data_IF_336516183804
#
_entry.id   IF_336516183804
#
_cell.length_a   1.000
_cell.length_b   1.000
_cell.length_c   1.000
_cell.angle_alpha   90.00
_cell.angle_beta   90.00
_cell.angle_gamma   90.00
#
_symmetry.space_group_name_H-M   'P 1'
#
loop_
_entity.id
_entity.type
_entity.pdbx_description
1 polymer ?
#
# COMPACT_ATOMS: atom_id res chain seq x y z
N UNK A 1 -15.30 7.03 -6.73
CA UNK A 1 -14.70 6.02 -5.79
C UNK A 1 -15.25 5.41 -5.09
N UNK A 2 -15.84 4.36 -4.82
CA UNK A 2 -16.63 3.67 -3.56
C UNK A 2 -15.46 2.88 -2.74
N UNK A 3 -14.60 3.12 -2.31
CA UNK A 3 -13.58 2.67 -1.43
C UNK A 3 -13.71 2.40 0.00
N UNK A 4 -14.23 0.80 0.50
CA UNK A 4 -14.16 0.91 1.97
C UNK A 4 -13.07 0.66 2.32
N UNK A 5 -12.96 0.92 4.05
CA UNK A 5 -11.33 0.74 4.64
C UNK A 5 -10.59 -0.16 4.19
N UNK A 6 -10.87 -1.61 3.78
CA UNK A 6 -10.51 -2.59 3.38
C UNK A 6 -9.35 -2.68 2.21
N UNK A 7 -10.27 -1.76 1.12
CA UNK A 7 -9.33 -1.21 -0.31
C UNK A 7 -7.81 -0.65 0.45
N UNK A 8 -7.88 0.51 1.52
CA UNK A 8 -6.71 1.15 2.16
C UNK A 8 -6.02 0.16 2.35
N UNK A 9 -6.63 -0.52 3.63
CA UNK A 9 -5.73 -1.26 4.37
C UNK A 9 -5.05 -2.22 3.41
N UNK A 10 -5.31 -2.98 2.08
CA UNK A 10 -4.82 -4.01 1.18
C UNK A 10 -3.97 -3.48 1.06
N UNK A 11 -4.26 -2.30 0.53
CA UNK A 11 -3.19 -1.01 -0.47
C UNK A 11 -2.00 -0.40 0.49
N UNK A 12 -1.87 -0.58 1.68
CA UNK A 12 -1.21 0.24 2.28
C UNK A 12 0.45 0.00 2.93
N UNK A 13 0.57 -1.42 2.24
CA UNK A 13 2.06 -1.93 2.75
C UNK A 13 2.03 -2.46 4.54
N UNK A 14 1.18 -2.54 5.04
CA UNK A 14 1.51 -2.86 6.65
C UNK A 14 0.49 -4.53 6.55
N UNK A 15 0.80 -5.44 6.64
CA UNK A 15 0.02 -6.55 6.61
C UNK A 15 -0.90 -6.84 8.08
N UNK A 16 -0.55 -6.21 9.17
CA UNK A 16 -1.20 -6.34 10.90
C UNK A 16 -2.14 -5.48 10.86
N UNK A 17 -2.40 -3.86 10.20
CA UNK A 17 -3.05 -3.21 9.70
C UNK A 17 -3.91 -3.91 8.93
N UNK A 18 -3.87 -4.80 8.07
CA UNK A 18 -5.00 -5.14 7.20
C UNK A 18 -5.71 -6.72 8.15
N UNK A 19 -4.85 -7.56 8.91
CA UNK A 19 -5.05 -8.55 9.83
C UNK A 19 -6.62 -8.11 11.07
N UNK A 20 -5.83 -6.97 11.66
CA UNK A 20 -6.46 -6.08 12.62
C UNK A 20 -8.38 -6.07 11.91
N UNK A 21 -8.53 -5.54 10.76
CA UNK A 21 -9.25 -4.97 9.97
C UNK A 21 -9.78 -6.45 9.59
N UNK A 22 -10.01 -7.34 8.69
CA UNK A 22 -10.14 -8.77 8.31
C UNK A 22 -11.05 -9.40 9.74
N UNK A 23 -10.45 -9.24 11.14
CA UNK A 23 -10.94 -9.68 11.92
C UNK A 23 -12.18 -9.27 12.41
N UNK A 24 -12.57 -7.79 12.10
CA UNK A 24 -13.60 -7.14 12.66
C UNK A 24 -14.96 -7.76 11.95
N UNK A 25 -16.36 -7.68 12.78
CA UNK A 25 -17.48 -8.65 12.37
C UNK A 25 -17.81 -7.63 11.14
N UNK A 26 -18.66 -8.24 10.16
CA UNK A 26 -19.04 -7.49 8.93
C UNK A 26 -18.15 -6.87 7.76
N UNK A 27 -16.29 -7.29 7.74
CA UNK A 27 -15.84 -6.92 6.83
C UNK A 27 -16.09 -7.81 5.72
N UNK A 28 -15.85 -7.45 4.42
CA UNK A 28 -16.49 -8.29 3.69
C UNK A 28 -15.06 -8.78 2.67
N UNK A 29 -14.41 -9.54 2.70
CA UNK A 29 -12.97 -9.48 2.04
C UNK A 29 -12.96 -9.57 0.41
N UNK A 30 -13.92 -9.97 0.09
CA UNK A 30 -14.35 -9.40 -1.60
C UNK A 30 -15.30 -8.56 -2.45
N UNK A 31 -15.77 -7.28 -1.28
CA UNK A 31 -15.98 -5.78 -1.36
C UNK A 31 -15.43 -4.81 -2.23
N UNK A 32 -16.54 -5.00 -3.23
CA UNK A 32 -15.80 -4.10 -4.46
C UNK A 32 -16.10 -2.08 -4.48
N UNK A 33 -15.14 -2.04 -4.56
CA UNK A 33 -14.90 -0.43 -5.15
C UNK A 33 -16.03 -0.09 -6.02
N UNK A 34 -16.25 1.06 -6.90
CA UNK A 34 -17.15 1.43 -7.73
C UNK A 34 -16.72 1.19 -8.73
N UNK A 35 -15.31 0.65 -9.18
CA UNK A 35 -15.07 -0.33 -10.65
C UNK A 35 -15.14 -1.48 -10.52
N UNK A 36 -15.38 -2.36 -9.35
CA UNK A 36 -15.25 -3.92 -9.39
C UNK A 36 -13.92 -4.15 -8.94
N UNK A 37 -12.92 -3.32 -8.24
CA UNK A 37 -12.05 -3.74 -8.05
C UNK A 37 -11.89 -4.60 -6.34
N UNK A 38 -11.77 -5.47 -6.51
CA UNK A 38 -11.77 -6.34 -4.38
C UNK A 38 -10.61 -5.75 -3.66
N UNK A 39 -10.05 -5.79 -2.72
CA UNK A 39 -9.14 -6.03 -2.01
C UNK A 39 -7.94 -6.29 -2.30
N UNK A 40 -7.61 -7.80 -2.79
CA UNK A 40 -6.84 -8.15 -3.20
C UNK A 40 -6.56 -7.62 -4.44
N UNK A 41 -7.07 -7.11 -5.50
CA UNK A 41 -6.47 -5.93 -6.56
C UNK A 41 -6.06 -4.81 -6.47
N UNK A 42 -6.62 -4.38 -5.32
CA UNK A 42 -5.86 -3.14 -4.59
C UNK A 42 -4.15 -3.52 -3.49
N UNK A 43 -4.19 -4.71 -2.91
CA UNK A 43 -2.86 -5.49 -2.54
C UNK A 43 -1.78 -5.52 -3.87
N UNK A 44 -2.73 -6.06 -4.86
CA UNK A 44 -1.69 -6.08 -5.96
C UNK A 44 -0.58 -4.50 -6.89
N UNK A 45 -1.41 -3.72 -6.53
CA UNK A 45 -0.80 -2.15 -6.59
C UNK A 45 0.34 -2.04 -6.14
N UNK A 46 0.75 -2.24 -4.68
CA UNK A 46 1.92 -1.66 -4.09
C UNK A 46 2.77 -2.72 -3.61
N UNK A 47 3.95 -2.44 -4.19
CA UNK A 47 5.57 -3.36 -4.40
C UNK A 47 6.12 -3.64 -2.65
N UNK A 48 5.42 -2.98 -1.65
CA UNK A 48 5.97 -3.20 -0.55
C UNK A 48 5.47 -4.29 0.45
N UNK A 49 5.82 -5.40 0.40
CA UNK A 49 5.79 -6.42 1.50
C UNK A 49 4.11 -6.93 0.75
N UNK A 50 4.21 -7.34 -0.42
CA UNK A 50 3.01 -8.18 -1.19
C UNK A 50 2.74 -9.47 -0.72
N UNK A 51 3.64 -9.99 -0.13
CA UNK A 51 3.44 -11.63 -0.15
C UNK A 51 1.90 -11.86 1.45
N UNK A 52 2.95 -10.89 2.36
CA UNK A 52 1.88 -11.03 2.91
C UNK A 52 0.64 -10.88 3.01
N UNK A 53 0.53 -10.08 2.65
CA UNK A 53 -1.23 -9.20 2.58
C UNK A 53 -1.89 -10.28 1.58
N UNK A 54 -1.71 -10.53 0.52
CA UNK A 54 -1.74 -11.69 -0.55
C UNK A 54 -2.33 -12.51 0.50
N UNK A 55 -1.44 -13.44 0.41
CA UNK A 55 -1.61 -14.48 1.59
C UNK A 55 -2.68 -14.36 2.49
N UNK A 56 -2.86 -13.40 3.33
CA UNK A 56 -3.93 -12.94 4.21
C UNK A 56 -5.15 -12.74 3.57
N UNK A 57 -4.88 -11.99 2.42
CA UNK A 57 -6.26 -12.05 2.01
C UNK A 57 -6.68 -13.29 1.21
N UNK A 58 -6.36 -14.03 0.66
CA UNK A 58 -6.49 -15.67 -0.12
C UNK A 58 -6.57 -16.14 1.14
N UNK A 59 -6.39 -16.61 2.05
CA UNK A 59 -6.40 -16.78 3.41
C UNK A 59 -8.02 -17.04 4.04
N UNK A 60 -8.43 -15.74 3.82
CA UNK A 60 -9.54 -15.30 4.49
C UNK A 60 -10.43 -15.37 2.72
N UNK A 61 -10.31 -16.37 2.52
CA UNK A 61 -11.24 -16.37 1.28
C UNK A 61 -11.35 -15.54 -0.16
N UNK A 62 -10.28 -14.36 -0.23
CA UNK A 62 -10.43 -13.69 -1.48
C UNK A 62 -10.21 -14.18 -2.60
N UNK A 63 -11.09 -13.52 -3.65
CA UNK A 63 -11.32 -14.15 -5.06
C UNK A 63 -10.51 -13.87 -5.97
N UNK A 64 -9.46 -15.00 -6.11
CA UNK A 64 -8.42 -14.79 -7.38
C UNK A 64 -9.08 -14.82 -8.59
N UNK A 65 -10.30 -14.71 -9.41
CA UNK A 65 -11.09 -14.46 -10.05
C UNK A 65 -11.72 -13.16 -10.86
N UNK A 66 -11.51 -12.20 -9.09
CA UNK A 66 -12.56 -10.86 -9.69
C UNK A 66 -11.61 -10.32 -10.90
N UNK A 67 -12.73 -9.42 -11.24
CA UNK A 67 -12.23 -8.48 -12.23
C UNK A 67 -12.91 -7.12 -11.90
N UNK A 68 -12.24 -6.27 -12.29
CA UNK A 68 -12.72 -4.93 -12.20
C UNK A 68 -12.05 -4.13 -13.44
N UNK A 69 -12.85 -3.22 -13.62
CA UNK A 69 -12.87 -2.24 -14.82
C UNK A 69 -11.40 -1.44 -14.10
N UNK A 70 -10.01 -0.45 -15.49
CA UNK A 70 -9.60 0.25 -15.27
C UNK A 70 -10.16 0.88 -16.29
N UNK A 71 -9.11 2.14 -16.95
CA UNK A 71 -9.27 2.95 -17.82
C UNK A 71 -9.84 2.59 -19.52
N UNK A 72 -8.88 1.16 -19.46
CA UNK A 72 -8.49 1.37 -21.07
C UNK A 72 -8.72 -0.52 -20.57
N UNK A 73 -8.42 -1.03 -19.90
CA UNK A 73 -8.37 -2.40 -19.91
C UNK A 73 -9.16 -2.78 -18.23
N UNK A 74 -9.02 -3.97 -18.64
CA UNK A 74 -10.06 -4.52 -17.52
C UNK A 74 -9.14 -5.63 -16.97
N UNK A 75 -9.06 -6.00 -15.45
CA UNK A 75 -7.60 -6.09 -14.33
C UNK A 75 -8.17 -7.33 -13.88
N UNK A 76 -7.49 -8.33 -13.15
CA UNK A 76 -7.57 -9.31 -12.29
C UNK A 76 -6.25 -9.24 -11.27
N UNK A 77 -6.42 -9.87 -10.17
CA UNK A 77 -5.47 -9.85 -8.97
C UNK A 77 -4.77 -10.17 -10.05
N UNK A 78 -4.06 -11.26 -10.64
CA UNK A 78 -3.30 -11.69 -11.72
C UNK A 78 -2.51 -10.76 -12.34
N UNK A 79 -2.94 -10.42 -12.84
CA UNK A 79 -2.97 -8.96 -14.16
C UNK A 79 -2.44 -7.78 -13.59
N UNK A 80 -2.50 -7.08 -12.60
CA UNK A 80 -2.46 -6.40 -11.99
C UNK A 80 -0.99 -6.84 -11.29
N UNK A 81 -0.71 -8.33 -10.70
CA UNK A 81 0.64 -8.23 -10.17
C UNK A 81 1.92 -8.55 -10.99
N UNK A 82 1.41 -9.01 -12.37
CA UNK A 82 2.48 -9.05 -13.63
C UNK A 82 2.67 -7.90 -14.19
N UNK A 83 1.09 -6.67 -14.22
CA UNK A 83 1.48 -5.55 -14.89
C UNK A 83 2.70 -4.60 -13.92
N UNK A 84 2.75 -4.64 -12.25
CA UNK A 84 3.12 -4.05 -11.49
C UNK A 84 4.75 -4.79 -10.93
N UNK A 85 4.51 -5.57 -11.71
CA UNK A 85 5.93 -6.26 -11.51
C UNK A 85 6.41 -6.54 -10.03
N UNK A 86 5.14 -7.58 -9.58
CA UNK A 86 5.62 -8.77 -8.35
C UNK A 86 6.18 -9.75 -8.98
N UNK A 87 6.88 -9.79 -7.09
CA UNK A 87 7.87 -11.44 -7.52
C UNK A 87 7.04 -12.80 -8.23
N UNK A 88 7.77 -13.24 -8.81
CA UNK A 88 6.72 -14.59 -9.40
C UNK A 88 6.64 -15.77 -8.54
N UNK A 89 6.62 -15.42 -7.03
CA UNK A 89 5.90 -16.05 -5.79
C UNK A 89 4.65 -15.23 -5.80
N UNK A 90 4.45 -14.08 -5.72
CA UNK A 90 3.12 -13.36 -5.61
C UNK A 90 2.67 -14.12 -6.78
N UNK A 91 2.96 -13.83 -7.92
CA UNK A 91 2.31 -14.49 -9.12
C UNK A 91 1.45 -15.94 -9.27
N UNK A 92 2.23 -16.86 -8.50
CA UNK A 92 1.81 -17.84 -8.25
C UNK A 92 0.84 -18.25 -7.09
N UNK A 93 0.57 -17.73 -6.33
CA UNK A 93 -0.26 -17.65 -5.22
C UNK A 93 -1.64 -16.68 -5.78
N UNK A 94 -1.60 -15.98 -7.10
CA UNK A 94 -2.21 -15.62 -7.75
C UNK A 94 -3.38 -16.70 -8.87
N UNK A 95 -2.78 -17.73 -8.71
CA UNK A 95 -3.34 -18.47 -9.83
C UNK A 95 -3.75 -20.09 -9.35
N UNK A 96 -5.18 -20.23 -9.40
CA UNK A 96 -5.76 -21.60 -9.22
C UNK A 96 -4.69 -23.07 -9.27
N UNK A 97 -5.06 -23.81 -8.34
CA UNK A 97 -4.08 -25.23 -8.30
C UNK A 97 -4.34 -25.88 -9.80
N UNK A 98 -3.50 -26.37 -10.90
CA UNK A 98 -3.69 -27.20 -11.39
C UNK A 98 -4.51 -27.82 -11.46
N UNK A 99 -5.08 -27.98 -10.48
CA UNK A 99 -6.48 -29.29 -10.79
C UNK A 99 -8.13 -28.60 -10.96
N UNK A 100 -7.68 -27.22 -10.41
CA UNK A 100 -8.47 -26.30 -10.87
C UNK A 100 -8.57 -25.62 -12.61
N UNK A 101 -7.71 -25.26 -13.29
CA UNK A 101 -7.56 -25.21 -14.06
C UNK A 101 -8.54 -25.63 -15.10
N UNK A 102 -9.39 -26.74 -14.67
CA UNK A 102 -10.25 -27.56 -15.66
C UNK A 102 -11.13 -28.48 -15.40
N UNK A 103 -12.41 -28.26 -14.26
CA UNK A 103 -13.41 -29.14 -13.86
C UNK A 103 -14.55 -29.27 -14.69
N UNK A 104 -14.85 -30.07 -15.20
CA UNK A 104 -16.19 -30.48 -16.11
C UNK A 104 -17.43 -30.00 -15.06
N UNK A 105 -18.36 -29.56 -15.48
CA UNK A 105 -18.93 -28.54 -13.96
C UNK A 105 -18.82 -27.53 -13.44
N UNK A 106 -18.30 -26.80 -14.00
CA UNK A 106 -17.68 -25.38 -13.27
C UNK A 106 -18.18 -24.42 -14.19
N UNK A 107 -19.00 -23.61 -13.45
CA UNK A 107 -20.06 -22.01 -13.49
C UNK A 107 -18.90 -22.14 -14.68
N UNK A 108 -19.29 -21.20 -15.88
CA UNK A 108 -18.58 -20.43 -16.93
C UNK A 108 -17.57 -20.00 -16.93
N UNK A 109 -18.43 -19.05 -16.03
CA UNK A 109 -17.14 -17.33 -15.06
C UNK A 109 -16.62 -17.75 -14.17
N UNK A 110 -16.09 -18.83 -13.71
CA UNK A 110 -15.32 -19.35 -13.06
C UNK A 110 -14.20 -20.30 -13.93
N UNK A 111 -14.18 -20.23 -15.41
CA UNK A 111 -13.76 -21.15 -16.03
C UNK A 111 -11.95 -20.01 -15.88
N UNK A 112 -10.79 -20.96 -15.49
CA UNK A 112 -9.47 -19.87 -15.91
C UNK A 112 -9.14 -19.53 -17.29
N UNK A 113 -9.16 -17.93 -17.68
CA UNK A 113 -8.53 -17.55 -18.72
C UNK A 113 -7.17 -17.08 -18.47
N UNK A 114 -6.48 -18.43 -18.82
CA UNK A 114 -4.50 -17.77 -18.93
C UNK A 114 -4.13 -16.67 -19.49
N UNK A 115 -5.12 -16.51 -20.97
CA UNK A 115 -4.87 -15.62 -21.84
C UNK A 115 -4.83 -13.91 -21.51
N UNK A 116 -6.75 -13.68 -20.72
CA UNK A 116 -6.77 -12.70 -20.20
C UNK A 116 -5.77 -12.43 -19.13
N UNK A 117 -5.30 -12.81 -18.33
CA UNK A 117 -4.32 -12.53 -17.27
C UNK A 117 -2.46 -12.49 -17.98
N UNK A 118 -2.48 -12.70 -19.51
CA UNK A 118 -1.62 -12.37 -19.88
C UNK A 118 -1.21 -10.66 -20.11
N UNK A 119 -0.08 -10.41 -19.59
CA UNK A 119 0.35 -8.61 -19.91
C UNK A 119 1.79 -8.56 -19.47
N UNK A 120 2.54 -7.72 -19.97
CA UNK A 120 3.84 -7.52 -19.73
C UNK A 120 4.03 -6.76 -18.93
N UNK A 121 5.40 -6.22 -18.14
CA UNK A 121 5.21 -5.51 -17.08
C UNK A 121 5.52 -4.39 -17.71
N UNK A 122 4.52 -2.93 -16.73
CA UNK A 122 4.03 -1.63 -16.90
C UNK A 122 5.26 -1.08 -17.13
N UNK A 123 5.54 0.15 -18.07
CA UNK A 123 6.95 0.83 -17.97
C UNK A 123 6.94 1.25 -16.15
N UNK A 124 7.76 1.53 -15.79
CA UNK A 124 7.88 2.23 -13.88
C UNK A 124 7.97 3.63 -14.08
N UNK A 125 6.98 4.39 -13.40
CA UNK A 125 7.08 5.94 -13.55
C UNK A 125 7.57 6.09 -12.42
N UNK A 126 8.86 7.35 -12.17
CA UNK A 126 9.14 7.90 -10.83
C UNK A 126 7.84 8.65 -10.51
N UNK A 127 7.11 8.13 -9.73
CA UNK A 127 5.89 9.15 -8.70
C UNK A 127 4.42 8.03 -8.57
N UNK A 128 3.91 8.92 -7.81
CA UNK A 128 2.43 8.14 -6.95
C UNK A 128 1.95 8.63 -7.71
N UNK A 129 0.09 8.06 -7.81
CA UNK A 129 -1.28 8.78 -7.85
C UNK A 129 -1.91 9.84 -7.35
N UNK A 130 -1.95 10.82 -7.24
CA UNK A 130 -2.72 11.64 -6.53
C UNK A 130 -3.31 11.81 -6.18
N UNK A 131 -4.40 10.22 -6.59
CA UNK A 131 -5.96 10.04 -5.80
C UNK A 131 -5.37 9.04 -5.01
N UNK A 132 -4.94 7.91 -5.21
CA UNK A 132 -4.78 6.40 -4.47
C UNK A 132 -3.46 6.07 -4.35
N UNK A 133 -2.72 7.17 -4.06
CA UNK A 133 -0.84 7.06 -3.73
C UNK A 133 -0.40 6.16 -4.06
N UNK A 134 -0.34 5.37 -5.19
CA UNK A 134 0.09 4.23 -5.74
C UNK A 134 1.04 4.62 -6.56
N UNK A 135 2.37 3.67 -6.30
CA UNK A 135 3.24 3.68 -7.43
C UNK A 135 2.58 3.94 -8.66
N UNK A 136 2.71 4.51 -9.59
CA UNK A 136 2.18 4.54 -11.05
C UNK A 136 3.35 3.13 -12.30
N UNK A 137 2.58 2.53 -12.57
CA UNK A 137 2.99 1.81 -13.72
C UNK A 137 2.27 2.24 -15.32
N UNK A 138 2.91 1.99 -16.21
CA UNK A 138 2.46 2.54 -17.39
C UNK A 138 2.37 4.01 -17.66
N UNK A 139 0.74 4.33 -18.41
CA UNK A 139 1.12 5.89 -18.17
C UNK A 139 0.23 6.34 -17.00
N UNK A 140 0.39 7.95 -17.35
CA UNK A 140 0.04 8.55 -16.95
C UNK A 140 -1.19 9.93 -17.39
N UNK A 141 -1.61 10.53 -16.43
CA UNK A 141 -2.17 11.50 -16.86
C UNK A 141 -1.96 12.71 -16.09
N UNK A 142 -1.14 13.60 -16.37
CA UNK A 142 -0.57 15.33 -15.93
C UNK A 142 -1.64 16.22 -16.31
N UNK A 143 -2.01 16.79 -14.81
CA UNK A 143 -2.71 17.67 -15.29
C UNK A 143 -2.01 18.95 -15.75
N UNK A 144 -2.39 19.52 -16.85
CA UNK A 144 -1.88 20.86 -17.61
C UNK A 144 -2.59 22.01 -17.50
N UNK A 145 -3.45 21.92 -16.40
CA UNK A 145 -4.06 23.50 -16.30
C UNK A 145 -3.62 24.54 -15.17
N UNK A 146 -3.17 23.46 -14.16
CA UNK A 146 -2.34 23.69 -12.96
C UNK A 146 -0.79 24.21 -13.13
N UNK A 147 -0.21 25.34 -12.22
CA UNK A 147 0.53 25.54 -12.70
C UNK A 147 1.76 24.27 -12.77
N UNK A 148 3.20 24.48 -13.13
CA UNK A 148 3.67 23.17 -13.08
C UNK A 148 4.27 22.56 -12.00
N UNK A 149 4.51 23.51 -10.72
CA UNK A 149 4.87 22.87 -9.56
C UNK A 149 3.54 22.32 -8.84
N UNK A 150 2.58 22.12 -9.13
CA UNK A 150 1.33 21.62 -9.21
C UNK A 150 1.41 20.14 -9.29
N UNK A 151 1.99 19.04 -9.07
CA UNK A 151 2.01 17.75 -9.17
C UNK A 151 0.90 16.89 -8.48
N UNK A 152 -0.01 17.52 -9.98
CA UNK A 152 -1.49 16.72 -10.27
C UNK A 152 -1.01 15.79 -11.06
N UNK A 153 -0.54 14.45 -10.84
CA UNK A 153 -0.86 13.57 -11.93
C UNK A 153 -1.46 12.12 -11.72
N UNK A 154 -2.22 11.83 -12.65
CA UNK A 154 -3.45 10.35 -12.05
C UNK A 154 -3.04 9.44 -12.95
N UNK A 155 -3.16 7.94 -12.42
CA UNK A 155 -2.76 6.52 -12.59
C UNK A 155 -4.26 6.29 -13.56
N UNK A 156 -3.81 4.90 -14.43
CA UNK A 156 -4.70 4.33 -15.43
C UNK A 156 -6.05 4.05 -14.42
N UNK A 157 -6.05 3.71 -13.29
CA UNK A 157 -7.27 3.42 -12.47
C UNK A 157 -8.00 4.87 -12.18
N UNK A 158 -7.17 5.56 -11.79
CA UNK A 158 -7.96 7.23 -11.06
C UNK A 158 -8.50 7.80 -12.30
N UNK A 159 -7.75 8.08 -13.28
CA UNK A 159 -8.34 8.85 -14.85
C UNK A 159 -9.60 9.01 -14.91
N UNK A 160 -10.10 7.91 -14.30
CA UNK A 160 -11.50 7.83 -14.97
C UNK A 160 -12.33 9.32 -14.39
N UNK A 161 -11.79 9.42 -12.89
CA UNK A 161 -12.33 10.10 -11.62
C UNK A 161 -12.16 11.26 -11.93
N UNK A 162 -11.53 11.94 -13.07
CA UNK A 162 -10.39 13.32 -12.97
C UNK A 162 -11.35 14.27 -12.50
N UNK A 163 -12.49 14.34 -13.03
CA UNK A 163 -13.25 15.99 -12.97
C UNK A 163 -13.53 15.88 -11.25
N UNK A 164 -13.82 14.39 -10.61
CA UNK A 164 -14.07 14.63 -8.96
C UNK A 164 -13.06 14.65 -8.45
N UNK A 165 -12.07 14.41 -8.91
CA UNK A 165 -10.31 14.05 -8.54
C UNK A 165 -9.60 15.75 -8.66
N UNK A 166 -10.15 16.11 -9.53
CA UNK A 166 -9.58 17.75 -10.07
C UNK A 166 -10.22 18.22 -11.18
N UNK A 167 -11.39 18.80 -10.74
CA UNK A 167 -12.24 19.15 -11.66
C UNK A 167 -12.24 20.21 -12.53
N UNK A 168 -12.41 20.76 -13.47
CA UNK A 168 -12.09 21.95 -14.28
C UNK A 168 -10.63 22.37 -15.00
N UNK A 169 -10.00 20.69 -14.54
CA UNK A 169 -9.06 21.21 -15.37
C UNK A 169 -8.17 19.79 -16.55
N UNK A 170 -7.64 20.47 -17.84
CA UNK A 170 -6.93 19.36 -18.50
C UNK A 170 -6.58 18.16 -18.67
N UNK A 171 -6.32 17.26 -18.58
CA UNK A 171 -5.09 16.27 -18.63
C UNK A 171 -4.26 15.83 -19.95
N UNK A 172 -3.34 15.73 -19.77
CA UNK A 172 -2.85 15.13 -21.06
C UNK A 172 -2.23 13.75 -20.74
N UNK A 173 -2.32 12.54 -21.38
CA UNK A 173 -1.53 11.48 -21.10
C UNK A 173 0.11 11.40 -21.91
N UNK A 174 0.66 11.19 -20.99
CA UNK A 174 1.79 11.26 -20.89
C UNK A 174 2.52 9.62 -20.72
N UNK A 175 4.06 9.17 -20.87
CA UNK A 175 4.37 7.99 -21.02
C UNK A 175 4.48 7.13 -21.88
N UNK A 176 4.89 5.86 -21.86
CA UNK A 176 4.40 4.71 -22.26
C UNK A 176 3.90 3.18 -21.70
N UNK A 177 3.41 2.54 -21.92
CA UNK A 177 2.67 1.35 -21.14
C UNK A 177 3.29 0.51 -21.13
N UNK A 178 4.67 0.20 -22.11
CA UNK A 178 5.29 -0.62 -21.62
C UNK A 178 6.87 -0.32 -22.07
N UNK A 179 8.05 -0.62 -21.06
CA UNK A 179 9.10 -0.51 -21.42
C UNK A 179 9.58 -0.52 -23.03
N UNK A 180 9.43 -1.38 -23.37
CA UNK A 180 9.58 -1.69 -25.04
C UNK A 180 9.28 -0.59 -26.05
N UNK A 181 8.04 -0.02 -25.70
CA UNK A 181 7.61 1.06 -26.23
C UNK A 181 8.62 2.25 -26.30
N UNK A 182 8.86 2.88 -24.24
CA UNK A 182 9.76 3.75 -24.23
C UNK A 182 11.07 3.56 -24.79
N UNK A 183 12.26 2.35 -25.06
CA UNK A 183 13.18 2.00 -25.70
C UNK A 183 13.13 2.07 -27.27
N UNK A 184 11.77 1.95 -27.61
CA UNK A 184 12.02 1.87 -29.50
C UNK A 184 11.79 3.44 -29.56
N UNK A 185 11.23 4.63 -28.98
CA UNK A 185 10.74 5.71 -28.97
C UNK A 185 12.06 6.88 -28.72
N UNK A 186 12.74 6.07 -27.34
CA UNK A 186 14.48 6.77 -27.90
C UNK A 186 15.07 6.45 -28.47
N UNK A 187 15.32 5.39 -29.11
CA UNK A 187 15.84 4.84 -30.60
C UNK A 187 15.78 5.71 -31.41
N UNK A 188 14.36 5.95 -31.70
CA UNK A 188 13.67 6.85 -32.97
C UNK A 188 13.84 8.17 -33.01
N UNK A 189 14.18 8.72 -31.79
CA UNK A 189 14.73 10.46 -31.12
C UNK A 189 16.18 10.43 -30.99
N UNK A 190 16.96 9.46 -31.39
CA UNK A 190 18.64 9.10 -31.36
C UNK A 190 19.16 9.24 -30.26
N UNK A 191 18.34 9.03 -28.68
CA UNK A 191 18.95 9.54 -27.74
C UNK A 191 19.86 8.49 -27.03
N UNK A 192 21.19 8.14 -27.14
CA UNK A 192 21.62 7.20 -26.22
C UNK A 192 21.55 7.12 -24.75
N UNK A 193 21.06 5.61 -24.42
CA UNK A 193 20.92 5.22 -23.10
C UNK A 193 22.13 5.31 -22.26
N UNK A 194 22.82 6.18 -21.56
CA UNK A 194 23.59 5.85 -19.89
C UNK A 194 22.33 5.59 -19.06
N UNK A 195 22.28 3.83 -18.02
CA UNK A 195 22.00 3.64 -17.12
C UNK A 195 20.71 2.42 -17.48
N UNK A 196 21.32 1.24 -17.50
CA UNK A 196 20.29 0.23 -17.39
C UNK A 196 21.23 -0.86 -16.17
N UNK A 197 21.29 -0.62 -14.80
CA UNK A 197 21.45 -2.06 -14.14
C UNK A 197 20.85 -1.76 -12.41
N UNK A 198 19.66 -2.90 -12.51
CA UNK A 198 19.10 -2.99 -11.20
C UNK A 198 19.02 -5.09 -10.90
N UNK A 199 20.81 -4.77 -11.09
CA UNK A 199 21.24 -6.41 -10.89
C UNK A 199 21.17 -5.87 -8.78
N UNK A 200 20.06 -6.33 -8.35
CA UNK A 200 20.21 -6.89 -6.89
C UNK A 200 20.95 -7.88 -6.68
N UNK A 201 22.50 -7.43 -6.46
CA UNK A 201 23.42 -8.66 -5.78
C UNK A 201 24.09 -8.19 -4.54
N UNK A 202 23.30 -7.98 -3.56
CA UNK A 202 24.02 -7.74 -1.91
C UNK A 202 24.54 -9.38 -1.51
N UNK A 203 25.43 -9.11 -1.82
CA UNK A 203 26.55 -10.44 -0.82
C UNK A 203 27.45 -9.72 -0.62
N UNK A 204 27.20 -9.01 0.54
CA UNK A 204 28.34 -8.16 1.47
C UNK A 204 28.87 -9.30 1.89
N UNK A 205 30.44 -9.92 1.23
CA UNK A 205 31.52 -10.41 2.11
C UNK A 205 32.18 -9.06 2.67
N UNK A 206 32.40 -8.84 3.79
CA UNK A 206 32.90 -7.76 4.59
C UNK A 206 34.29 -8.84 4.86
N UNK A 207 35.72 -8.35 4.27
CA UNK A 207 37.17 -8.77 4.97
C UNK A 207 37.70 -7.47 4.59
N UNK A 208 37.57 -6.61 6.06
CA UNK A 208 38.92 -5.71 6.30
C UNK A 208 39.91 -4.70 5.92
N UNK A 209 40.36 -4.06 6.26
CA UNK A 209 41.31 -2.99 6.08
C UNK A 209 41.47 -1.35 5.34
N UNK A 210 40.85 -0.26 5.96
CA UNK A 210 41.33 0.82 5.31
C UNK A 210 40.25 1.74 6.42
N UNK A 211 41.47 2.16 7.12
CA UNK A 211 41.07 3.81 7.63
C UNK A 211 40.89 4.91 6.99
N UNK A 212 39.84 5.64 7.50
CA UNK A 212 39.96 7.13 7.24
C UNK A 212 39.46 7.83 7.79
N UNK A 213 40.28 8.98 8.84
CA UNK A 213 40.52 9.76 9.99
C UNK A 213 39.18 10.56 9.49
N UNK A 214 38.60 10.62 10.59
CA UNK A 214 37.31 12.24 10.55
C UNK A 214 38.07 13.19 11.28
N UNK A 215 38.71 14.27 10.74
CA UNK A 215 39.32 15.23 11.00
C UNK A 215 38.26 16.21 11.73
N UNK A 216 38.08 15.82 13.08
CA UNK A 216 37.11 16.57 14.21
C UNK A 216 37.93 17.99 15.06
N UNK A 217 37.85 18.85 14.53
CA UNK A 217 38.34 20.13 15.08
C UNK A 217 37.94 20.49 16.54
N UNK A 218 38.63 20.08 17.15
CA UNK A 218 38.36 20.72 18.84
C UNK A 218 38.65 21.86 19.09
N UNK A 219 37.84 22.84 19.51
CA UNK A 219 38.38 24.14 20.65
C UNK A 219 37.46 24.01 21.83
N UNK A 220 37.37 23.75 22.85
CA UNK A 220 38.58 23.91 23.95
C UNK A 220 37.68 23.23 25.20
N UNK A 221 38.46 22.04 26.01
CA UNK A 221 38.01 21.80 27.26
C UNK A 221 38.68 22.71 28.60
N UNK A 222 38.14 22.96 29.03
CA UNK A 222 38.85 22.60 30.78
C UNK A 222 37.74 22.26 31.26
N UNK A 223 38.09 21.49 32.14
CA UNK A 223 38.44 20.89 33.56
C UNK A 223 36.98 21.34 34.98
N UNK A 224 37.47 20.43 35.71
CA UNK A 224 38.35 19.47 36.36
C UNK A 224 37.21 18.48 36.86
N UNK A 225 37.62 17.30 37.82
CA UNK A 225 37.60 16.85 38.71
C UNK A 225 36.84 16.70 39.88
N UNK A 226 35.99 15.82 40.53
CA UNK A 226 35.82 15.30 41.73
C UNK A 226 35.49 16.27 43.48
N UNK A 227 34.37 15.24 43.92
CA UNK A 227 34.75 15.30 45.65
C UNK A 227 33.34 14.40 45.51
N UNK A 228 33.44 13.52 46.50
CA UNK A 228 32.63 12.52 46.90
C UNK A 228 31.76 13.60 48.14
N UNK A 229 31.00 13.38 48.61
CA UNK A 229 30.48 12.68 49.89
C UNK A 229 28.91 12.70 50.47
N UNK A 230 28.62 11.18 50.39
CA UNK A 230 27.43 11.24 51.24
C UNK A 230 26.73 12.11 51.96
N UNK A 231 25.01 11.80 52.12
CA UNK A 231 24.16 11.43 53.43
C UNK A 231 23.16 11.36 53.12
N UNK A 232 22.54 10.39 54.10
CA UNK A 232 21.13 9.82 54.43
C UNK A 232 20.15 10.77 54.57
N UNK A 233 18.92 10.63 54.45
CA UNK A 233 17.71 10.29 55.53
C UNK A 233 16.15 10.39 54.44
N UNK A 234 15.49 9.20 54.15
CA UNK A 234 14.78 8.81 55.24
C UNK A 234 13.36 9.55 55.70
N UNK A 235 12.20 9.53 54.65
CA UNK A 235 10.85 9.13 55.44
C UNK A 235 9.77 8.95 54.43
N UNK A 236 9.18 7.73 54.91
CA UNK A 236 7.47 7.53 54.17
C UNK A 236 6.43 8.11 54.93
N UNK A 237 5.42 8.09 54.47
CA UNK A 237 3.65 8.18 54.82
C UNK A 237 3.22 9.37 54.09
N UNK A 238 2.53 9.23 53.64
CA UNK A 238 1.08 8.60 53.64
C UNK A 238 -0.30 8.68 52.82
N UNK A 239 -0.74 7.76 52.77
CA UNK A 239 -2.52 7.86 52.18
C UNK A 239 -3.25 8.73 53.32
N UNK A 240 -4.01 9.55 53.06
CA UNK A 240 -5.49 9.51 54.19
C UNK A 240 -6.36 9.54 53.61
N UNK A 241 -7.23 8.81 53.45
CA UNK A 241 -8.90 8.87 53.64
C UNK A 241 -9.41 9.77 54.59
N UNK A 242 -10.46 10.71 53.93
CA UNK A 242 -11.35 10.44 54.97
C UNK A 242 -12.68 10.79 54.71
N UNK A 243 -13.62 9.59 55.34
CA UNK A 243 -14.71 9.35 55.25
C UNK A 243 -15.75 10.07 56.17
N UNK A 244 -17.21 10.27 55.32
CA UNK A 244 -18.38 10.67 57.02
C UNK A 244 -18.67 11.95 56.02
N UNK A 245 -20.14 11.39 56.15
CA UNK A 245 -21.27 10.39 56.35
C UNK A 245 -22.88 11.52 56.64
N UNK A 246 -23.61 10.55 56.28
CA UNK A 246 -25.22 11.36 56.70
C UNK A 246 -26.35 11.22 55.60
N UNK A 247 -26.61 10.38 54.70
CA UNK A 247 -28.14 9.69 55.59
C UNK A 247 -29.74 10.17 54.86
N UNK A 248 -30.41 9.42 54.49
CA UNK A 248 -32.16 9.88 54.40
C UNK A 248 -32.92 10.38 53.02
N UNK A 249 -33.13 9.82 52.43
CA UNK A 249 -34.53 9.23 52.47
C UNK A 249 -35.49 8.56 51.50
N UNK A 250 -36.24 7.67 51.34
CA UNK A 250 -37.19 7.32 50.83
C UNK A 250 -37.99 8.24 50.14
N UNK A 251 -38.68 8.07 49.35
CA UNK A 251 -40.31 8.04 48.79
C UNK A 251 -40.64 7.33 47.29
N UNK A 252 -41.17 6.48 47.18
CA UNK A 252 -42.54 5.92 46.23
C UNK A 252 -43.09 7.01 45.60
N UNK A 253 -43.35 6.89 44.60
CA UNK A 253 -44.79 6.52 43.67
C UNK A 253 -45.09 5.48 42.31
N UNK A 254 -45.68 4.97 42.60
CA UNK A 254 -46.28 4.07 41.22
C UNK A 254 -47.66 4.93 40.97
N UNK A 255 -47.78 5.28 39.90
CA UNK A 255 -48.97 5.85 39.25
C UNK A 255 -49.38 5.48 37.59
N UNK A 256 -50.51 4.48 37.76
CA UNK A 256 -50.48 4.21 36.21
C UNK A 256 -51.32 5.35 35.85
N UNK A 257 -52.08 4.49 34.65
CA UNK A 257 -53.21 5.76 33.32
C UNK A 257 -52.66 6.53 32.42
N UNK A 258 -53.01 6.16 31.36
CA UNK A 258 -54.20 5.33 30.67
C UNK A 258 -53.55 4.96 28.66
#
# INVERSE_FOLDING_TARGET
>A
MGLLPIHYAAHSGHPEQLEVLLDQPGVLVNATDADGWTPLMWACTNRRFPVERINLLIAKGADIWARGDGWDHQWSPLRLARFNGLDAEVQALLQPDSAAKGSEGVEPERVWDEEFHQIEEGNWLHGECFACMSDMSGKRWRCISCPAESFVEICFKCYRYKEMIHGQHEFKEEGFEFEHERLKSLEAAGANTPFGDHGDNASGSFSDDGEIELRITKRDRRASRSSKSDSRSDSSIGIDDEDSDEGLNEDESSGDEK
#
